data_IF_573861490689
#
_entry.id   IF_573861490689
#
_cell.length_a   1.000
_cell.length_b   1.000
_cell.length_c   1.000
_cell.angle_alpha   90.00
_cell.angle_beta   90.00
_cell.angle_gamma   90.00
#
_symmetry.space_group_name_H-M   'P 1'
#
loop_
_entity.id
_entity.type
_entity.pdbx_description
1 polymer ?
#
# COMPACT_ATOMS: atom_id res chain seq x y z
N UNK A 1 -2.90 22.09 14.93
CA UNK A 1 -1.97 21.25 14.57
C UNK A 1 -0.89 22.22 15.08
N UNK A 2 -0.04 22.05 16.08
CA UNK A 2 0.96 22.22 16.74
C UNK A 2 1.65 20.44 16.37
N UNK A 3 3.14 21.14 15.27
CA UNK A 3 4.03 19.68 14.91
C UNK A 3 3.71 18.98 16.86
N UNK A 4 4.90 17.70 16.97
CA UNK A 4 5.33 17.37 18.05
C UNK A 4 6.07 18.64 18.40
N UNK A 5 5.56 19.11 19.50
CA UNK A 5 6.16 20.21 20.55
C UNK A 5 7.47 19.31 20.74
N UNK A 6 8.96 19.94 19.82
CA UNK A 6 10.62 19.51 20.30
C UNK A 6 10.18 19.91 21.28
N UNK A 7 10.66 18.98 23.01
CA UNK A 7 11.02 19.85 24.03
C UNK A 7 12.37 20.88 23.45
N UNK A 8 12.47 22.17 23.68
CA UNK A 8 13.39 23.49 23.70
C UNK A 8 14.81 22.77 24.68
N UNK A 9 15.84 22.27 23.64
CA UNK A 9 16.78 21.92 24.27
C UNK A 9 17.43 20.61 23.79
N UNK A 10 16.25 19.61 23.81
CA UNK A 10 16.59 18.11 24.00
C UNK A 10 17.48 17.68 22.57
N UNK A 11 18.78 17.17 22.71
CA UNK A 11 19.31 16.59 21.25
C UNK A 11 18.26 15.59 20.92
N UNK A 12 18.49 15.89 19.68
CA UNK A 12 17.37 15.00 18.71
C UNK A 12 18.06 13.44 18.44
N UNK A 13 19.04 13.26 18.53
CA UNK A 13 19.55 11.84 19.10
C UNK A 13 19.05 11.15 19.92
N UNK A 14 18.88 11.92 21.14
CA UNK A 14 18.55 11.31 22.56
C UNK A 14 16.81 11.09 22.14
N UNK A 15 16.35 12.23 22.29
CA UNK A 15 14.82 12.00 21.56
C UNK A 15 13.86 10.53 20.59
N UNK A 16 15.34 10.67 19.74
CA UNK A 16 15.21 9.18 18.52
C UNK A 16 15.06 8.00 19.32
N UNK A 17 16.32 8.35 20.33
CA UNK A 17 15.95 6.89 21.30
C UNK A 17 15.68 6.10 21.99
N UNK A 18 14.73 7.39 22.98
CA UNK A 18 13.26 7.68 23.90
C UNK A 18 12.03 7.48 22.96
N UNK A 19 12.41 7.80 21.91
CA UNK A 19 10.95 7.22 20.94
C UNK A 19 11.25 6.13 19.86
N UNK A 20 12.04 5.30 20.28
CA UNK A 20 12.34 4.25 20.14
C UNK A 20 11.58 2.59 21.02
N UNK A 21 11.88 2.82 22.08
CA UNK A 21 11.51 2.51 23.53
C UNK A 21 9.95 2.99 23.47
N UNK A 22 9.84 4.41 23.23
CA UNK A 22 8.73 4.47 23.89
C UNK A 22 7.02 3.79 22.75
N UNK A 23 7.86 3.08 21.78
CA UNK A 23 7.13 2.14 20.69
C UNK A 23 5.93 1.30 21.33
N UNK A 24 6.50 0.52 22.79
CA UNK A 24 6.17 0.11 23.76
C UNK A 24 4.69 0.70 23.98
N UNK A 25 4.45 1.62 23.94
CA UNK A 25 3.28 2.31 24.77
C UNK A 25 2.36 2.38 23.67
N UNK A 26 0.62 2.23 23.74
CA UNK A 26 -0.08 2.81 23.07
C UNK A 26 -0.04 3.49 22.23
N UNK A 27 -0.71 3.79 20.89
CA UNK A 27 -0.46 5.07 19.81
C UNK A 27 -1.08 6.35 20.85
N UNK A 28 -1.93 6.48 21.29
CA UNK A 28 -2.78 7.51 21.66
C UNK A 28 -1.56 8.25 22.96
N UNK A 29 -1.46 7.20 23.72
CA UNK A 29 -0.91 7.56 24.81
C UNK A 29 0.75 8.45 24.26
N UNK A 30 1.18 7.84 23.83
CA UNK A 30 2.70 8.75 22.99
C UNK A 30 2.35 9.89 22.24
N UNK A 31 0.88 10.10 21.65
CA UNK A 31 0.62 11.58 20.84
C UNK A 31 0.34 12.60 22.26
N UNK A 32 -0.02 12.49 23.49
CA UNK A 32 -0.21 12.94 24.45
C UNK A 32 0.77 13.33 25.42
N UNK A 33 2.17 12.03 25.74
CA UNK A 33 2.35 11.72 26.88
C UNK A 33 4.27 11.87 26.70
N UNK A 34 4.60 11.60 25.20
CA UNK A 34 5.35 11.23 24.74
C UNK A 34 6.71 12.43 25.00
N UNK A 35 5.82 13.60 24.50
CA UNK A 35 6.87 14.97 24.67
C UNK A 35 7.32 15.15 26.13
N UNK A 36 6.21 15.37 27.00
CA UNK A 36 6.94 15.27 28.75
C UNK A 36 7.47 14.42 29.28
N UNK A 37 7.37 13.11 28.69
CA UNK A 37 8.12 11.52 29.10
C UNK A 37 9.46 12.02 28.70
N UNK A 38 9.71 12.40 27.16
CA UNK A 38 11.02 12.79 26.84
C UNK A 38 11.96 14.05 27.48
N UNK A 39 11.33 15.04 27.90
CA UNK A 39 11.89 16.01 28.58
C UNK A 39 12.43 15.42 30.00
N UNK A 40 11.13 15.18 30.28
CA UNK A 40 11.19 14.22 31.94
C UNK A 40 12.88 13.52 31.75
N UNK A 41 12.88 12.68 31.32
CA UNK A 41 14.38 11.46 30.81
C UNK A 41 14.97 12.57 30.44
N UNK A 42 15.14 13.53 29.80
CA UNK A 42 16.37 14.72 29.48
C UNK A 42 16.82 14.91 30.28
N UNK A 43 15.89 16.01 31.67
CA UNK A 43 16.26 16.33 32.40
C UNK A 43 17.16 15.22 33.72
N UNK A 44 16.98 14.17 33.69
CA UNK A 44 17.23 13.29 34.48
C UNK A 44 18.81 12.52 33.80
N UNK A 45 18.95 13.05 32.47
CA UNK A 45 20.17 12.29 32.06
C UNK A 45 21.27 12.90 32.10
N UNK A 46 22.28 12.46 32.39
CA UNK A 46 23.61 13.18 32.55
C UNK A 46 24.01 14.86 31.28
N UNK A 47 24.45 15.66 31.59
CA UNK A 47 24.73 16.42 30.49
C UNK A 47 26.11 15.68 29.14
N UNK A 48 24.78 15.75 28.28
CA UNK A 48 25.82 15.39 27.12
C UNK A 48 25.36 13.91 26.62
N UNK A 49 24.58 13.37 27.31
CA UNK A 49 23.83 12.08 27.02
C UNK A 49 22.95 11.92 25.87
N UNK A 50 23.33 11.52 24.87
CA UNK A 50 22.51 11.19 23.82
C UNK A 50 22.31 9.92 22.96
N UNK A 51 22.06 8.95 23.88
CA UNK A 51 20.98 7.74 24.12
C UNK A 51 20.47 7.74 25.31
N UNK A 52 19.45 6.99 25.71
CA UNK A 52 18.69 6.59 26.56
C UNK A 52 19.85 5.45 27.03
N UNK A 53 20.42 5.24 28.15
CA UNK A 53 20.59 3.78 28.74
C UNK A 53 19.41 2.66 28.42
N UNK A 54 20.20 1.36 27.78
CA UNK A 54 19.76 0.03 27.80
C UNK A 54 18.43 -0.09 28.89
N UNK A 55 18.84 -0.48 29.96
CA UNK A 55 18.44 -0.14 31.34
C UNK A 55 16.69 0.26 31.95
N UNK A 56 17.29 1.64 31.58
CA UNK A 56 15.90 2.72 31.57
C UNK A 56 14.95 2.62 30.32
N UNK A 57 15.58 1.66 29.42
CA UNK A 57 14.95 1.31 28.11
C UNK A 57 14.32 0.33 28.15
N UNK A 58 14.99 -0.74 28.95
CA UNK A 58 14.07 -1.45 29.03
C UNK A 58 12.98 -1.82 30.17
N UNK A 59 13.41 -0.40 31.09
CA UNK A 59 12.12 0.23 31.94
C UNK A 59 11.04 0.76 31.17
N UNK A 60 11.25 1.43 30.41
CA UNK A 60 10.36 1.69 29.40
C UNK A 60 9.73 0.93 28.90
N UNK A 61 10.25 -0.28 28.65
CA UNK A 61 9.16 -0.97 27.46
C UNK A 61 8.22 -1.96 28.06
N UNK A 62 9.17 -2.32 28.95
CA UNK A 62 8.14 -3.35 30.88
C UNK A 62 7.22 -2.57 30.99
N UNK A 63 7.12 -0.97 31.29
CA UNK A 63 6.13 -0.29 31.49
C UNK A 63 4.72 0.11 30.55
N UNK A 64 5.32 0.06 29.29
CA UNK A 64 4.53 0.28 28.13
C UNK A 64 3.91 -0.31 27.62
N UNK A 65 4.31 -2.18 28.11
CA UNK A 65 3.56 -3.10 27.75
C UNK A 65 2.62 -3.70 28.64
N UNK A 66 3.08 -3.25 30.24
CA UNK A 66 2.03 -3.27 31.00
C UNK A 66 0.91 -2.02 31.25
N UNK A 67 1.00 -0.90 30.48
CA UNK A 67 0.09 -0.04 30.07
C UNK A 67 -0.69 -0.53 28.96
N UNK A 68 -0.79 -1.59 28.10
CA UNK A 68 -0.91 -1.92 26.99
C UNK A 68 -1.98 -3.83 27.56
N UNK A 69 -1.56 -3.69 28.49
CA UNK A 69 -1.63 -4.85 29.24
C UNK A 69 -3.32 -4.30 30.03
N UNK A 70 -2.96 -3.69 31.09
CA UNK A 70 -4.14 -2.86 31.86
C UNK A 70 -5.37 -2.46 31.10
N UNK A 71 -4.87 -1.90 29.45
CA UNK A 71 -6.12 -1.45 28.50
C UNK A 71 -6.70 -2.79 27.55
N UNK A 72 -6.00 -3.46 27.96
CA UNK A 72 -6.20 -4.53 27.25
C UNK A 72 -8.14 -5.33 27.43
N UNK A 73 -8.77 -5.35 26.12
CA UNK A 73 -10.19 -6.06 26.27
C UNK A 73 -10.21 -7.39 26.83
N UNK A 74 -11.49 -7.84 27.78
CA UNK A 74 -11.39 -8.67 28.11
C UNK A 74 -11.67 -10.32 27.70
N UNK A 75 -10.86 -11.32 27.28
CA UNK A 75 -10.69 -12.35 26.38
C UNK A 75 -11.76 -12.67 25.53
N UNK A 76 -13.19 -12.75 26.05
CA UNK A 76 -14.38 -12.60 24.85
C UNK A 76 -14.48 -12.01 23.76
N UNK A 77 -15.01 -10.93 24.22
CA UNK A 77 -14.79 -9.59 23.94
C UNK A 77 -13.73 -9.27 22.66
N UNK A 78 -12.47 -9.41 23.07
CA UNK A 78 -11.06 -10.22 22.32
C UNK A 78 -11.38 -10.88 21.22
N UNK A 79 -11.46 -11.80 21.55
CA UNK A 79 -11.65 -13.23 20.41
C UNK A 79 -12.49 -12.99 19.54
N UNK A 80 -13.89 -12.49 20.06
CA UNK A 80 -14.85 -11.93 18.90
C UNK A 80 -14.40 -11.18 18.00
N UNK A 81 -13.88 -10.01 18.51
CA UNK A 81 -13.34 -9.36 17.58
C UNK A 81 -12.09 -10.11 16.48
N UNK A 82 -11.10 -10.68 17.19
CA UNK A 82 -9.95 -11.20 16.08
C UNK A 82 -10.51 -12.36 15.21
N UNK A 83 -11.36 -13.17 16.01
CA UNK A 83 -11.70 -14.07 14.95
C UNK A 83 -13.30 -14.52 13.93
N UNK A 84 -13.89 -13.22 14.25
CA UNK A 84 -15.57 -13.19 13.80
C UNK A 84 -15.36 -11.76 13.27
N UNK A 85 -14.84 -11.12 13.60
CA UNK A 85 -14.08 -9.54 13.41
C UNK A 85 -15.53 -8.57 13.96
N UNK A 86 -16.16 -9.30 14.95
CA UNK A 86 -17.47 -8.36 15.65
C UNK A 86 -16.95 -7.17 16.15
N UNK A 87 -17.98 -6.22 16.24
CA UNK A 87 -17.62 -5.24 16.63
C UNK A 87 -17.64 -5.24 18.51
N UNK A 88 -16.63 -4.39 18.47
CA UNK A 88 -16.24 -3.94 20.13
C UNK A 88 -17.13 -3.41 20.98
N UNK A 89 -16.88 -2.96 21.86
CA UNK A 89 -17.93 -2.53 23.33
C UNK A 89 -17.26 -1.49 23.00
N UNK A 90 -18.27 -0.20 23.59
CA UNK A 90 -17.49 1.51 23.37
C UNK A 90 -16.43 1.61 24.32
N UNK A 91 -16.36 0.87 25.78
CA UNK A 91 -15.11 1.23 26.34
C UNK A 91 -13.92 1.00 26.30
N UNK A 92 -13.78 -0.02 25.03
CA UNK A 92 -12.12 -0.65 24.41
C UNK A 92 -12.29 -0.29 22.91
N UNK A 93 -12.99 0.85 22.43
CA UNK A 93 -12.73 1.34 21.52
C UNK A 93 -11.43 1.73 21.39
N UNK A 94 -10.75 2.49 21.82
CA UNK A 94 -9.60 3.53 21.82
C UNK A 94 -8.65 2.46 21.90
N UNK A 95 -8.50 0.84 22.64
CA UNK A 95 -7.60 -0.59 22.34
C UNK A 95 -7.80 -0.52 20.51
N UNK A 96 -9.11 -0.66 20.07
CA UNK A 96 -9.36 -0.93 18.67
C UNK A 96 -8.65 0.20 17.64
N UNK A 97 -8.76 1.19 17.65
CA UNK A 97 -7.88 2.36 17.15
C UNK A 97 -6.69 2.10 17.17
N UNK A 98 -6.04 1.65 18.02
CA UNK A 98 -4.47 1.46 18.25
C UNK A 98 -4.23 0.04 17.59
N UNK A 99 -4.51 -0.82 17.49
CA UNK A 99 -4.82 -2.10 16.85
C UNK A 99 -4.76 -2.11 15.55
N UNK A 100 -5.97 -1.07 15.02
CA UNK A 100 -6.26 -0.82 13.40
C UNK A 100 -5.41 0.02 12.84
N UNK A 101 -4.50 1.40 13.43
CA UNK A 101 -3.65 1.67 13.14
C UNK A 101 -2.33 1.02 13.48
N UNK A 102 -2.34 -0.22 14.11
CA UNK A 102 -0.81 -0.70 13.87
C UNK A 102 -0.39 -1.59 12.48
N UNK A 103 1.30 -1.60 12.74
CA UNK A 103 1.42 -2.74 11.41
C UNK A 103 1.11 -4.38 11.48
N UNK A 104 0.78 -4.64 12.62
CA UNK A 104 0.48 -6.00 13.32
C UNK A 104 -1.16 -6.30 12.54
N UNK A 105 -2.32 -5.25 12.25
CA UNK A 105 -3.72 -5.14 11.40
C UNK A 105 -3.18 -6.44 10.40
N UNK A 106 -2.29 -5.89 9.78
CA UNK A 106 -1.51 -6.47 8.23
C UNK A 106 -1.62 -8.01 8.57
N UNK A 107 -0.49 -8.02 9.34
CA UNK A 107 -0.43 -9.61 10.07
C UNK A 107 -1.59 -10.48 10.36
N UNK A 108 -1.87 -10.45 10.85
CA UNK A 108 -3.29 -10.95 11.52
C UNK A 108 -4.25 -11.33 10.36
N UNK A 109 -4.65 -10.05 9.94
CA UNK A 109 -5.64 -10.77 8.72
C UNK A 109 -4.97 -11.32 7.49
N UNK A 110 -3.65 -11.54 7.90
CA UNK A 110 -2.86 -12.36 6.40
C UNK A 110 -2.57 -13.96 6.67
N UNK A 111 -2.20 -13.96 7.55
CA UNK A 111 -1.95 -15.15 8.49
C UNK A 111 -2.88 -16.72 8.03
N UNK A 112 -3.88 -16.61 8.23
CA UNK A 112 -4.52 -17.43 7.78
C UNK A 112 -4.18 -18.09 5.90
N UNK A 113 -4.23 -17.17 5.44
CA UNK A 113 -3.94 -17.15 3.85
C UNK A 113 -2.61 -17.64 3.93
N UNK A 114 -1.55 -16.79 4.06
CA UNK A 114 0.03 -17.29 4.22
C UNK A 114 -0.06 -18.69 4.85
N UNK A 115 -0.53 -19.43 6.25
CA UNK A 115 -0.46 -20.53 6.61
C UNK A 115 -1.27 -21.53 5.57
N UNK A 116 -2.25 -21.35 4.38
CA UNK A 116 -2.61 -21.96 3.32
C UNK A 116 -1.61 -22.38 1.99
N UNK A 117 -1.28 -20.96 2.16
CA UNK A 117 -0.21 -21.22 0.92
C UNK A 117 1.04 -21.73 1.41
N UNK A 118 2.03 -21.55 2.67
CA UNK A 118 2.66 -22.18 3.18
C UNK A 118 2.27 -24.02 3.63
N UNK A 119 1.00 -23.73 3.71
CA UNK A 119 0.99 -25.72 3.50
C UNK A 119 0.42 -26.27 2.33
N UNK A 120 0.12 -25.51 0.92
CA UNK A 120 0.27 -25.87 -0.47
C UNK A 120 1.37 -26.28 -0.78
N UNK A 121 2.51 -25.19 -0.39
CA UNK A 121 3.39 -25.49 -1.10
C UNK A 121 4.79 -26.32 -0.59
N UNK A 122 4.10 -26.72 0.74
CA UNK A 122 4.75 -27.77 1.47
C UNK A 122 4.07 -29.56 0.91
N UNK A 123 3.24 -29.56 0.12
CA UNK A 123 2.70 -30.64 -0.19
C UNK A 123 2.49 -31.09 -1.70
N UNK A 124 3.18 -30.38 -2.69
CA UNK A 124 3.45 -30.54 -3.62
C UNK A 124 5.28 -30.63 -4.86
N UNK A 125 4.88 -31.79 -5.71
CA UNK A 125 6.40 -31.77 -6.34
C UNK A 125 6.30 -30.94 -7.98
N UNK A 126 5.17 -30.39 -7.93
CA UNK A 126 5.11 -29.28 -9.26
C UNK A 126 4.21 -28.29 -9.28
N UNK A 127 2.98 -28.05 -8.22
CA UNK A 127 2.47 -26.63 -7.91
C UNK A 127 2.75 -25.23 -7.51
N UNK A 128 4.05 -26.07 -6.90
CA UNK A 128 5.29 -24.50 -6.37
C UNK A 128 5.61 -23.14 -7.02
N UNK A 129 5.41 -23.94 -8.89
CA UNK A 129 5.46 -22.15 -9.21
C UNK A 129 4.20 -21.47 -9.45
N UNK A 130 3.08 -22.31 -10.11
CA UNK A 130 2.00 -21.32 -9.59
C UNK A 130 1.14 -21.02 -8.52
N UNK A 131 1.57 -21.69 -7.53
CA UNK A 131 1.36 -21.21 -5.99
C UNK A 131 2.12 -20.07 -5.62
N UNK A 132 3.26 -19.64 -5.82
CA UNK A 132 4.25 -18.88 -5.55
C UNK A 132 4.02 -17.58 -6.53
N UNK A 133 3.46 -17.96 -7.38
CA UNK A 133 2.96 -17.02 -8.05
C UNK A 133 1.54 -15.99 -7.77
N UNK A 134 0.83 -16.61 -7.34
CA UNK A 134 -0.60 -16.53 -6.78
C UNK A 134 -0.19 -15.89 -5.38
N UNK A 135 0.64 -16.46 -4.57
CA UNK A 135 1.25 -15.69 -3.50
C UNK A 135 1.51 -14.68 -3.53
N UNK A 136 2.52 -13.90 -4.63
CA UNK A 136 3.19 -12.88 -4.45
C UNK A 136 2.02 -12.30 -5.53
N UNK A 137 1.33 -12.65 -6.41
CA UNK A 137 -0.34 -11.34 -6.95
C UNK A 137 -0.82 -10.99 -5.51
N UNK A 138 -1.06 -12.32 -5.26
CA UNK A 138 -2.09 -11.69 -3.46
C UNK A 138 -1.28 -10.83 -2.48
N UNK A 139 0.06 -11.37 -2.26
CA UNK A 139 0.93 -10.07 -1.72
C UNK A 139 0.76 -8.98 -2.30
N UNK A 140 0.64 -8.75 -3.67
CA UNK A 140 0.92 -7.14 -4.08
C UNK A 140 -0.49 -6.52 -3.80
N UNK A 141 -1.74 -7.46 -4.41
CA UNK A 141 -2.80 -6.79 -3.94
C UNK A 141 -3.28 -6.43 -2.40
N UNK A 142 -2.92 -7.25 -1.76
CA UNK A 142 -2.45 -6.86 0.41
C UNK A 142 -2.34 -5.22 0.33
N UNK A 143 -1.13 -5.07 -0.12
CA UNK A 143 -0.44 -3.78 -0.03
C UNK A 143 -1.22 -2.81 -0.16
N UNK A 144 -2.21 -3.32 -1.55
CA UNK A 144 -3.07 -1.78 -1.87
C UNK A 144 -4.53 -1.82 -1.63
N UNK A 145 -5.01 -2.98 -1.22
CA UNK A 145 -5.70 -3.38 -0.44
C UNK A 145 -6.33 -2.67 1.25
N UNK A 146 -5.49 -2.93 1.82
CA UNK A 146 -4.91 -2.40 3.13
C UNK A 146 -6.01 -0.88 3.57
N UNK A 147 -5.68 0.13 2.99
CA UNK A 147 -6.17 1.27 3.28
C UNK A 147 -7.81 0.99 3.28
N UNK A 148 -8.44 0.45 2.26
CA UNK A 148 -9.82 -0.03 2.09
C UNK A 148 -10.36 -1.09 3.51
N UNK A 149 -9.64 -1.82 3.16
CA UNK A 149 -9.73 -2.95 5.07
C UNK A 149 -10.10 -1.86 5.73
N UNK A 150 -9.01 -0.93 6.02
CA UNK A 150 -8.99 -0.44 7.22
C UNK A 150 -9.89 0.88 7.44
N UNK A 151 -10.37 1.71 6.26
CA UNK A 151 -11.97 2.21 6.28
C UNK A 151 -12.47 1.50 6.89
N UNK A 152 -12.82 0.03 6.12
CA UNK A 152 -14.26 -0.22 6.54
C UNK A 152 -14.55 -1.08 8.01
N UNK A 153 -13.08 -1.11 8.63
CA UNK A 153 -12.55 -1.88 10.02
C UNK A 153 -12.85 -0.54 10.59
N UNK A 154 -12.38 1.02 10.20
CA UNK A 154 -12.86 2.16 10.97
C UNK A 154 -14.33 2.43 11.32
N UNK A 155 -14.68 1.76 9.60
CA UNK A 155 -16.23 2.69 9.96
C UNK A 155 -17.13 1.83 10.88
N UNK A 156 -16.41 0.29 10.58
CA UNK A 156 -17.49 -1.22 11.43
C UNK A 156 -17.13 -0.57 12.69
N UNK A 157 -16.27 -0.20 13.47
CA UNK A 157 -16.13 -0.22 14.85
C UNK A 157 -16.39 1.41 15.62
N UNK A 158 -16.15 2.56 14.53
CA UNK A 158 -16.88 3.59 15.30
C UNK A 158 -17.21 4.35 14.37
N UNK A 159 -18.57 3.84 13.35
CA UNK A 159 -19.67 4.31 13.14
C UNK A 159 -21.02 4.66 13.87
N UNK A 160 -21.59 5.33 14.80
CA UNK A 160 -22.25 5.68 15.93
C UNK A 160 -23.50 4.86 15.23
N UNK A 161 -23.87 4.26 16.26
CA UNK A 161 -25.46 3.81 16.16
C UNK A 161 -26.64 3.90 17.15
N UNK A 162 -27.91 3.68 16.54
CA UNK A 162 -29.12 3.99 17.49
C UNK A 162 -28.66 3.50 18.89
N UNK A 163 -28.86 4.57 19.51
CA UNK A 163 -29.04 4.33 21.39
C UNK A 163 -27.30 3.99 22.11
N UNK A 164 -26.18 4.76 21.36
CA UNK A 164 -25.25 4.55 21.86
C UNK A 164 -24.97 5.58 21.85
N UNK A 165 -24.63 6.47 22.84
CA UNK A 165 -23.57 7.39 23.21
C UNK A 165 -22.95 8.38 22.63
N UNK A 166 -22.38 8.79 22.06
CA UNK A 166 -21.61 9.54 21.05
C UNK A 166 -20.13 9.74 22.67
N UNK A 167 -19.32 9.19 21.89
CA UNK A 167 -18.07 9.42 22.35
C UNK A 167 -17.23 10.40 21.21
N UNK A 168 -15.93 10.86 22.04
CA UNK A 168 -14.74 11.74 21.41
C UNK A 168 -14.09 10.41 19.67
N UNK A 169 -14.10 9.11 20.21
CA UNK A 169 -13.98 8.47 19.36
C UNK A 169 -14.89 8.06 17.96
N UNK A 170 -16.22 8.50 18.12
CA UNK A 170 -17.20 8.10 17.01
C UNK A 170 -17.07 8.84 15.78
N UNK A 171 -17.48 8.32 15.33
CA UNK A 171 -17.51 8.85 13.86
C UNK A 171 -19.18 8.91 13.41
N UNK A 172 -19.53 10.09 12.46
CA UNK A 172 -20.75 10.06 12.16
C UNK A 172 -20.74 9.79 10.35
N UNK A 173 -21.99 9.55 9.54
CA UNK A 173 -21.85 10.19 7.89
C UNK A 173 -21.40 11.22 7.58
N UNK A 174 -20.72 12.10 6.50
CA UNK A 174 -21.03 12.98 6.14
C UNK A 174 -20.40 12.99 5.18
N UNK A 175 -20.09 14.37 4.29
CA UNK A 175 -19.50 14.52 3.54
C UNK A 175 -18.49 14.76 3.20
N UNK A 176 -17.06 14.35 2.88
CA UNK A 176 -15.87 14.38 3.14
C UNK A 176 -15.32 14.85 1.27
N UNK A 177 -14.25 15.43 1.07
CA UNK A 177 -13.53 15.71 0.01
C UNK A 177 -12.42 14.32 -0.35
N UNK A 178 -12.69 14.21 -1.81
CA UNK A 178 -12.15 13.31 -1.92
C UNK A 178 -10.38 13.22 -2.10
N UNK A 179 -10.23 12.30 -1.13
CA UNK A 179 -8.64 11.76 -1.73
C UNK A 179 -8.17 11.14 -2.70
N UNK A 180 -6.81 11.97 -3.57
CA UNK A 180 -6.39 11.74 -4.73
C UNK A 180 -4.46 11.49 -4.00
N UNK A 181 -3.79 10.65 -4.77
CA UNK A 181 -2.78 10.64 -5.08
C UNK A 181 -2.65 11.50 -5.91
N UNK A 182 -0.92 12.60 -5.15
CA UNK A 182 -0.30 13.08 -6.36
C UNK A 182 0.42 12.55 -7.16
N UNK A 183 0.07 13.48 -8.68
CA UNK A 183 0.91 13.18 -9.73
C UNK A 183 2.65 12.99 -9.43
N UNK A 184 2.59 14.17 -8.79
CA UNK A 184 4.74 14.20 -8.47
C UNK A 184 5.14 12.73 -7.86
N UNK A 185 4.22 11.96 -6.79
CA UNK A 185 4.62 11.20 -6.04
C UNK A 185 4.34 9.78 -6.41
N UNK A 186 3.24 9.43 -7.33
CA UNK A 186 2.63 8.16 -7.68
C UNK A 186 3.12 8.01 -9.20
N UNK A 187 3.06 8.96 -10.17
CA UNK A 187 3.85 8.59 -11.68
C UNK A 187 4.76 7.97 -11.79
N UNK A 188 6.42 8.71 -11.11
CA UNK A 188 7.38 7.57 -10.69
C UNK A 188 6.98 6.33 -10.71
N UNK A 189 6.47 5.88 -9.22
CA UNK A 189 6.02 4.60 -9.07
C UNK A 189 5.42 4.21 -10.23
N UNK A 190 4.82 4.53 -10.66
CA UNK A 190 3.75 3.84 -11.38
C UNK A 190 4.60 3.40 -12.94
N UNK A 191 5.44 4.58 -13.64
CA UNK A 191 6.92 4.43 -14.75
C UNK A 191 7.78 3.73 -14.15
N UNK A 192 8.02 3.18 -12.96
CA UNK A 192 9.21 2.30 -12.16
C UNK A 192 8.47 0.91 -12.66
N UNK A 193 7.31 0.62 -12.54
CA UNK A 193 6.61 -0.88 -12.30
C UNK A 193 6.16 -1.03 -13.29
N UNK A 194 5.57 -0.47 -14.66
CA UNK A 194 5.60 -0.80 -15.99
C UNK A 194 6.99 -0.63 -16.72
N UNK A 195 7.78 -0.12 -16.37
CA UNK A 195 9.48 0.12 -17.10
C UNK A 195 10.08 -1.38 -16.67
N UNK A 196 10.06 -1.69 -15.62
CA UNK A 196 10.87 -2.85 -15.03
C UNK A 196 9.55 -4.39 -15.56
N UNK A 197 8.38 -4.17 -15.36
CA UNK A 197 7.33 -5.21 -15.65
C UNK A 197 8.16 -5.44 -17.49
N UNK A 198 8.00 -4.28 -17.63
CA UNK A 198 8.11 -4.40 -19.70
C UNK A 198 9.71 -5.37 -19.98
N UNK A 199 11.05 -4.58 -18.93
CA UNK A 199 11.94 -4.79 -19.66
C UNK A 199 12.09 -6.73 -18.93
N UNK A 200 11.49 -6.86 -17.69
CA UNK A 200 11.77 -8.34 -17.08
C UNK A 200 10.96 -9.68 -17.76
N UNK A 201 9.69 -8.89 -17.93
CA UNK A 201 8.68 -9.70 -18.91
C UNK A 201 9.55 -10.24 -20.33
N UNK A 202 10.47 -8.69 -21.57
CA UNK A 202 10.62 -9.24 -22.69
C UNK A 202 11.82 -10.10 -22.01
N UNK A 203 13.01 -9.83 -21.98
CA UNK A 203 14.41 -10.88 -21.34
C UNK A 203 13.31 -12.05 -21.31
N UNK A 204 12.27 -12.47 -20.11
CA UNK A 204 11.79 -13.86 -20.13
C UNK A 204 11.26 -14.72 -21.33
N UNK A 205 11.09 -13.85 -21.85
CA UNK A 205 10.35 -14.38 -23.23
C UNK A 205 11.67 -14.53 -24.29
N UNK A 206 12.34 -13.96 -24.29
CA UNK A 206 13.83 -14.41 -24.94
C UNK A 206 14.35 -15.63 -24.55
N UNK A 207 14.27 -15.58 -23.45
CA UNK A 207 15.36 -16.98 -22.66
C UNK A 207 13.83 -18.29 -22.71
N UNK A 208 12.49 -18.04 -23.26
CA UNK A 208 11.68 -19.14 -22.87
C UNK A 208 12.42 -20.02 -23.80
N UNK A 209 13.14 -20.55 -23.68
CA UNK A 209 13.24 -22.35 -24.35
C UNK A 209 12.57 -23.07 -24.81
N UNK A 210 11.65 -23.55 -23.76
CA UNK A 210 10.93 -24.50 -23.44
C UNK A 210 9.33 -24.62 -24.07
N UNK A 211 9.26 -25.67 -24.82
CA UNK A 211 7.62 -26.46 -25.24
C UNK A 211 7.24 -26.97 -23.56
N UNK A 212 5.79 -26.93 -23.89
CA UNK A 212 4.99 -27.99 -22.89
C UNK A 212 4.67 -28.98 -24.04
N UNK A 213 5.34 -30.26 -24.22
CA UNK A 213 5.05 -31.00 -25.16
C UNK A 213 3.80 -31.70 -23.49
N UNK A 214 2.90 -32.34 -24.12
CA UNK A 214 1.80 -32.58 -23.62
C UNK A 214 1.59 -34.43 -24.41
N UNK A 215 2.67 -35.33 -23.66
CA UNK A 215 2.50 -36.47 -23.55
C UNK A 215 1.79 -37.31 -22.90
N UNK A 216 0.87 -38.18 -23.74
CA UNK A 216 0.14 -38.96 -22.87
C UNK A 216 0.69 -40.35 -23.27
N UNK A 217 0.66 -40.54 -21.69
CA UNK A 217 1.50 -41.94 -21.42
C UNK A 217 0.56 -43.19 -21.92
N UNK A 218 1.00 -44.19 -22.52
CA UNK A 218 0.35 -45.44 -23.13
C UNK A 218 -0.62 -46.12 -22.62
N UNK A 219 -0.76 -45.95 -21.38
CA UNK A 219 -0.90 -46.84 -20.18
C UNK A 219 -2.37 -46.76 -19.89
N UNK A 220 -3.28 -46.09 -20.19
CA UNK A 220 -4.49 -45.83 -20.07
C UNK A 220 -4.58 -44.82 -19.07
N UNK A 221 -3.94 -44.31 -18.52
CA UNK A 221 -4.01 -43.64 -17.07
C UNK A 221 -3.56 -41.54 -18.36
N UNK A 222 -3.82 -41.11 -17.41
CA UNK A 222 -3.51 -39.69 -18.44
C UNK A 222 -2.47 -38.90 -17.44
N UNK A 223 -1.20 -39.87 -17.62
CA UNK A 223 -0.10 -39.21 -17.09
C UNK A 223 0.10 -37.91 -18.03
N UNK A 224 0.35 -36.57 -18.16
CA UNK A 224 1.15 -35.81 -18.59
C UNK A 224 2.42 -34.89 -18.10
N UNK A 225 3.36 -35.72 -19.08
CA UNK A 225 4.81 -35.45 -19.45
C UNK A 225 4.87 -33.76 -19.66
N UNK A 226 5.75 -32.93 -19.48
CA UNK A 226 6.25 -31.77 -20.22
C UNK A 226 7.35 -31.80 -19.83
N UNK A 227 7.12 -32.04 -21.50
CA UNK A 227 8.73 -31.87 -22.50
C UNK A 227 9.26 -30.75 -22.83
N UNK A 228 10.72 -29.99 -22.24
CA UNK A 228 10.92 -28.84 -22.93
C UNK A 228 11.53 -28.57 -24.40
N UNK A 229 11.56 -28.21 -25.57
CA UNK A 229 11.84 -27.91 -26.60
C UNK A 229 11.77 -26.59 -27.26
N UNK A 230 12.81 -26.08 -28.21
CA UNK A 230 13.23 -25.01 -28.52
C UNK A 230 12.00 -24.71 -29.79
N UNK A 231 11.35 -23.63 -29.75
CA UNK A 231 10.38 -23.15 -29.95
C UNK A 231 10.58 -22.05 -30.83
N UNK A 232 10.15 -22.31 -32.01
CA UNK A 232 10.32 -21.04 -34.05
C UNK A 232 9.19 -19.99 -33.21
N UNK A 233 7.87 -19.83 -32.05
CA UNK A 233 7.58 -18.51 -31.58
C UNK A 233 7.91 -17.82 -30.51
N UNK A 234 9.26 -18.14 -30.52
CA UNK A 234 10.00 -16.43 -29.44
C UNK A 234 10.24 -15.67 -30.17
N UNK A 235 10.69 -15.59 -31.69
CA UNK A 235 10.55 -14.47 -32.87
C UNK A 235 9.44 -14.04 -32.81
N UNK A 236 8.24 -14.40 -32.97
CA UNK A 236 6.82 -14.14 -32.79
C UNK A 236 6.83 -13.21 -31.73
N UNK A 237 6.58 -13.81 -30.55
CA UNK A 237 6.04 -13.28 -29.25
C UNK A 237 7.35 -11.65 -29.19
N UNK A 238 8.65 -11.66 -29.82
CA UNK A 238 9.56 -10.40 -29.23
C UNK A 238 8.49 -9.66 -30.29
N UNK A 239 8.33 -10.23 -31.17
CA UNK A 239 7.73 -8.89 -32.34
C UNK A 239 6.91 -8.23 -31.59
N UNK A 240 5.76 -9.09 -31.63
CA UNK A 240 4.55 -8.22 -30.47
C UNK A 240 4.94 -7.22 -29.68
N UNK A 241 5.59 -7.53 -28.97
CA UNK A 241 6.77 -7.12 -28.07
C UNK A 241 6.78 -5.70 -28.03
N UNK A 242 8.00 -6.01 -29.27
CA UNK A 242 8.54 -4.68 -29.56
C UNK A 242 7.55 -3.79 -30.22
N UNK A 243 6.98 -3.91 -31.16
CA UNK A 243 5.43 -3.42 -32.03
C UNK A 243 4.64 -2.59 -31.12
N UNK A 244 4.88 -3.48 -29.56
CA UNK A 244 3.35 -2.90 -28.45
C UNK A 244 4.38 -1.68 -27.55
N UNK A 245 5.85 -1.67 -27.61
CA UNK A 245 6.88 -1.21 -27.51
C UNK A 245 6.84 0.20 -28.61
N UNK A 246 7.13 0.10 -29.26
CA UNK A 246 7.08 1.33 -30.42
C UNK A 246 5.48 1.74 -30.51
N UNK A 247 4.30 1.49 -30.66
CA UNK A 247 2.90 1.73 -30.91
C UNK A 247 3.09 2.70 -28.97
N UNK A 248 3.96 2.58 -28.49
CA UNK A 248 3.38 2.96 -27.30
C UNK A 248 4.14 4.46 -26.89
N UNK A 249 5.45 4.01 -27.66
CA UNK A 249 6.12 5.47 -27.89
C UNK A 249 5.57 6.16 -29.08
N UNK A 250 5.09 5.86 -29.84
CA UNK A 250 4.19 6.73 -31.00
C UNK A 250 2.90 7.56 -30.60
N UNK A 251 2.34 7.04 -29.74
CA UNK A 251 1.10 7.79 -28.71
C UNK A 251 2.24 8.89 -27.65
N UNK A 252 3.34 8.34 -27.43
CA UNK A 252 3.83 9.87 -26.46
C UNK A 252 3.28 11.01 -26.82
N UNK A 253 3.57 11.68 -28.15
CA UNK A 253 3.16 12.71 -28.35
C UNK A 253 1.84 13.50 -28.36
N UNK A 254 0.83 12.38 -28.43
CA UNK A 254 -0.77 12.74 -28.50
C UNK A 254 -0.94 13.02 -26.92
N UNK A 255 -0.34 11.90 -26.15
CA UNK A 255 -0.63 11.91 -24.53
C UNK A 255 0.02 13.31 -24.38
N UNK A 256 1.20 13.78 -24.74
CA UNK A 256 2.12 14.99 -23.70
C UNK A 256 1.08 16.04 -24.38
N UNK A 257 0.92 16.32 -25.90
CA UNK A 257 -0.23 17.48 -26.07
C UNK A 257 -1.58 17.47 -25.21
N UNK A 258 -1.84 16.26 -25.13
CA UNK A 258 -3.83 16.40 -24.48
C UNK A 258 -3.26 16.71 -23.07
N UNK A 259 -1.96 16.02 -21.86
CA UNK A 259 -1.47 16.73 -21.06
C UNK A 259 -1.49 18.32 -20.79
N UNK A 260 -0.56 18.73 -21.86
CA UNK A 260 -0.48 20.19 -22.01
C UNK A 260 -1.81 21.06 -22.01
N UNK A 261 -2.27 20.20 -23.05
CA UNK A 261 -3.84 20.92 -22.96
C UNK A 261 -4.88 21.35 -21.98
N UNK A 262 -4.95 19.97 -21.17
CA UNK A 262 -5.94 20.07 -20.43
C UNK A 262 -6.00 19.83 -18.57
N UNK A 263 -4.28 20.01 -18.51
CA UNK A 263 -4.04 20.01 -17.41
C UNK A 263 -2.95 21.76 -16.85
N UNK A 264 -3.29 22.63 -15.87
CA UNK A 264 -3.84 22.41 -14.93
C UNK A 264 -5.56 22.37 -15.15
N UNK A 265 -6.45 21.60 -14.44
CA UNK A 265 -7.43 21.35 -14.89
C UNK A 265 -8.38 22.94 -14.06
N UNK A 266 -9.33 23.40 -13.83
CA UNK A 266 -10.18 23.96 -13.09
C UNK A 266 -9.83 23.79 -11.66
N UNK A 267 -10.15 24.63 -10.71
CA UNK A 267 -9.84 24.71 -9.34
C UNK A 267 -10.48 23.84 -8.58
N UNK A 268 -10.14 23.06 -7.21
CA UNK A 268 -10.55 21.60 -7.22
C UNK A 268 -10.85 22.40 -5.79
N UNK A 269 -12.13 22.70 -5.24
CA UNK A 269 -12.55 22.83 -3.59
C UNK A 269 -12.63 21.47 -3.28
N UNK A 270 -13.18 20.90 -3.37
CA UNK A 270 -13.48 19.22 -3.01
C UNK A 270 -12.51 18.19 -3.23
N UNK A 271 -11.28 18.58 -3.28
CA UNK A 271 -10.04 17.53 -3.52
C UNK A 271 -9.10 17.96 -2.49
N UNK A 272 -8.30 16.65 -2.02
CA UNK A 272 -7.67 16.77 -1.12
C UNK A 272 -6.76 15.70 -1.87
N UNK A 273 -5.49 16.56 -2.09
CA UNK A 273 -4.11 15.52 -2.35
C UNK A 273 -3.34 15.60 -1.58
N UNK A 274 -3.53 13.94 -1.52
CA UNK A 274 -2.27 12.80 -1.13
C UNK A 274 -1.38 12.21 -1.62
N UNK A 275 0.07 12.57 -1.00
CA UNK A 275 1.59 11.98 -1.03
C UNK A 275 1.02 10.42 -1.11
N UNK A 276 1.58 9.74 -1.91
CA UNK A 276 1.85 8.53 -1.58
C UNK A 276 3.21 8.45 -0.66
N UNK A 277 2.11 7.62 0.37
CA UNK A 277 2.99 7.22 1.79
C UNK A 277 3.99 6.27 1.88
N UNK A 278 5.05 6.18 3.13
CA UNK A 278 6.00 5.02 2.42
C UNK A 278 5.22 3.49 2.49
N UNK A 279 4.13 2.94 2.65
CA UNK A 279 3.76 2.00 2.37
C UNK A 279 3.33 1.89 1.03
N UNK A 280 3.10 2.66 0.32
CA UNK A 280 2.09 2.30 -1.25
C UNK A 280 4.32 2.09 -1.68
N UNK A 281 4.92 3.13 -1.19
CA UNK A 281 6.76 2.69 -2.17
C UNK A 281 6.54 1.48 -1.82
N UNK A 282 6.56 0.69 -0.77
CA UNK A 282 7.17 -0.32 -0.21
C UNK A 282 5.72 -1.58 -0.89
N UNK A 283 4.99 -1.11 -1.08
CA UNK A 283 4.19 -1.95 -2.43
C UNK A 283 4.52 -2.17 -3.73
N UNK A 284 5.06 -0.74 -4.17
CA UNK A 284 5.71 -0.71 -5.51
C UNK A 284 6.69 -1.72 -5.73
N UNK A 285 7.60 -1.55 -4.28
CA UNK A 285 8.46 -2.43 -4.51
C UNK A 285 8.48 -3.92 -4.40
N UNK A 286 7.25 -4.38 -3.70
CA UNK A 286 7.10 -5.90 -3.85
C UNK A 286 6.40 -5.88 -5.25
N UNK A 287 5.87 -5.09 -5.59
CA UNK A 287 5.16 -5.49 -7.38
C UNK A 287 6.63 -5.96 -8.62
N UNK A 288 7.33 -4.84 -8.22
CA UNK A 288 8.73 -4.91 -8.96
C UNK A 288 9.33 -6.40 -8.87
N UNK A 289 9.06 -6.61 -7.26
CA UNK A 289 10.17 -8.17 -7.26
C UNK A 289 9.45 -9.30 -7.68
N UNK A 290 7.98 -8.91 -7.56
CA UNK A 290 7.22 -10.05 -7.66
C UNK A 290 7.65 -10.52 -9.09
N UNK A 291 7.33 -9.28 -10.37
CA UNK A 291 7.85 -9.24 -11.86
C UNK A 291 8.53 -9.54 -12.03
N UNK A 292 9.48 -9.27 -11.19
CA UNK A 292 11.34 -9.91 -11.81
C UNK A 292 11.10 -11.29 -11.05
N UNK A 293 10.92 -11.82 -10.18
CA UNK A 293 10.34 -13.37 -9.66
C UNK A 293 9.56 -14.26 -10.92
N UNK A 294 8.82 -13.81 -10.93
CA UNK A 294 7.89 -14.33 -12.15
C UNK A 294 8.64 -14.38 -13.73
N UNK A 295 9.52 -13.36 -13.82
CA UNK A 295 10.36 -13.14 -15.50
C UNK A 295 10.92 -14.35 -15.07
N UNK A 296 11.85 -14.43 -14.11
CA UNK A 296 13.13 -15.43 -13.73
C UNK A 296 12.32 -16.72 -13.73
N UNK A 297 11.27 -16.90 -13.07
CA UNK A 297 10.69 -18.96 -13.09
C UNK A 297 10.42 -18.33 -14.10
N UNK A 298 9.52 -17.60 -15.06
CA UNK A 298 9.27 -18.09 -16.60
C UNK A 298 10.51 -18.64 -17.22
N UNK A 299 11.80 -17.35 -17.13
CA UNK A 299 12.70 -17.62 -17.74
C UNK A 299 13.65 -18.77 -17.73
N UNK A 300 13.16 -19.86 -16.64
CA UNK A 300 14.00 -21.06 -15.65
C UNK A 300 12.87 -22.13 -16.67
N UNK A 301 12.23 -21.61 -16.84
CA UNK A 301 11.16 -22.72 -17.19
C UNK A 301 10.33 -23.67 -16.26
N UNK A 302 10.51 -22.84 -15.00
CA UNK A 302 9.65 -23.34 -14.02
C UNK A 302 7.64 -22.82 -14.14
N UNK A 303 7.89 -21.77 -14.97
CA UNK A 303 6.54 -21.33 -15.24
C UNK A 303 6.02 -21.47 -17.13
N UNK A 304 4.87 -21.79 -17.13
CA UNK A 304 4.24 -21.94 -18.55
C UNK A 304 3.70 -20.54 -18.98
N UNK A 305 4.15 -19.32 -19.15
CA UNK A 305 3.56 -18.60 -20.22
C UNK A 305 2.53 -17.85 -19.92
N UNK A 306 2.63 -17.38 -18.68
CA UNK A 306 1.33 -16.56 -17.88
C UNK A 306 1.93 -14.81 -18.31
N UNK A 307 2.91 -14.60 -18.48
CA UNK A 307 3.56 -13.66 -18.19
C UNK A 307 3.18 -12.18 -19.52
N UNK A 308 3.17 -12.77 -20.59
CA UNK A 308 2.86 -12.09 -22.15
C UNK A 308 2.11 -11.51 -22.07
N UNK A 309 0.59 -11.52 -21.83
CA UNK A 309 -0.70 -10.36 -21.40
C UNK A 309 0.12 -8.92 -20.77
N UNK A 310 0.79 -9.13 -19.69
CA UNK A 310 1.56 -8.52 -18.75
C UNK A 310 2.15 -7.51 -18.84
N UNK A 311 3.37 -8.13 -19.97
CA UNK A 311 4.49 -8.05 -20.21
C UNK A 311 4.36 -7.18 -21.58
N UNK A 312 2.91 -7.53 -22.22
CA UNK A 312 2.41 -6.84 -23.65
C UNK A 312 2.02 -5.42 -23.09
N UNK A 313 0.95 -5.44 -22.59
CA UNK A 313 0.40 -4.29 -21.09
C UNK A 313 1.52 -3.30 -20.93
N UNK A 314 2.72 -3.88 -20.16
CA UNK A 314 3.71 -3.08 -19.44
C UNK A 314 4.52 -2.10 -20.69
N UNK A 315 5.02 -3.02 -22.08
CA UNK A 315 5.62 -2.60 -22.96
C UNK A 315 4.85 -1.22 -24.01
N UNK A 316 3.54 -1.39 -23.46
CA UNK A 316 2.46 -0.46 -24.49
C UNK A 316 2.73 0.71 -23.41
N UNK A 317 2.35 1.08 -22.20
CA UNK A 317 1.99 1.85 -21.26
C UNK A 317 3.36 2.30 -20.99
N UNK A 318 4.38 1.48 -20.66
CA UNK A 318 5.46 2.38 -20.08
C UNK A 318 5.77 3.65 -20.41
N UNK A 319 6.32 3.60 -22.28
CA UNK A 319 6.62 5.05 -22.31
C UNK A 319 5.72 6.42 -22.27
N UNK A 320 4.09 6.05 -21.75
CA UNK A 320 3.67 7.39 -21.76
C UNK A 320 3.34 7.01 -20.47
N UNK A 321 3.67 6.54 -19.52
CA UNK A 321 3.82 6.63 -18.32
C UNK A 321 5.32 7.44 -17.80
N UNK A 322 6.56 7.28 -18.87
CA UNK A 322 7.55 7.90 -18.44
C UNK A 322 7.57 9.33 -18.75
N UNK A 323 6.88 9.56 -20.52
CA UNK A 323 6.81 10.93 -20.83
C UNK A 323 6.28 11.97 -19.73
N UNK A 324 4.53 11.06 -19.32
CA UNK A 324 4.06 11.81 -18.09
C UNK A 324 5.07 12.17 -16.63
N UNK A 325 5.72 11.32 -15.86
CA UNK A 325 6.73 11.65 -15.18
C UNK A 325 7.58 12.83 -15.83
N UNK A 326 8.11 12.82 -16.72
CA UNK A 326 9.23 13.25 -17.32
C UNK A 326 8.29 15.18 -16.81
N UNK A 327 7.05 15.27 -18.01
CA UNK A 327 6.20 16.54 -17.85
C UNK A 327 6.31 16.98 -16.66
N UNK A 328 5.34 16.08 -15.70
CA UNK A 328 5.27 16.32 -14.51
C UNK A 328 6.36 17.07 -13.36
N UNK A 329 7.85 16.38 -13.55
CA UNK A 329 8.77 16.76 -12.89
C UNK A 329 9.09 18.54 -13.40
N UNK A 330 9.27 18.84 -15.02
CA UNK A 330 9.64 19.74 -15.28
C UNK A 330 8.50 20.73 -15.80
N UNK A 331 7.21 20.46 -14.89
CA UNK A 331 6.28 21.79 -14.95
C UNK A 331 5.80 21.45 -13.21
N UNK A 332 5.95 22.79 -12.57
CA UNK A 332 6.04 22.56 -11.16
C UNK A 332 4.85 22.94 -10.86
N UNK A 333 3.74 23.32 -11.62
CA UNK A 333 2.15 23.65 -11.64
C UNK A 333 1.01 22.21 -11.56
N UNK A 334 2.26 21.16 -12.55
CA UNK A 334 1.34 20.04 -12.33
C UNK A 334 1.57 19.30 -11.47
N UNK A 335 2.57 19.39 -10.32
CA UNK A 335 2.86 18.40 -8.92
C UNK A 335 1.65 18.33 -8.31
N UNK A 336 0.93 19.35 -7.83
CA UNK A 336 -0.49 18.75 -7.14
C UNK A 336 -1.36 18.61 -7.95
N UNK A 337 -1.56 17.84 -9.16
CA UNK A 337 -2.36 17.66 -10.08
C UNK A 337 -2.76 16.24 -9.29
N UNK A 338 -3.93 15.25 -9.75
CA UNK A 338 -4.10 13.96 -9.17
C UNK A 338 -4.03 12.92 -10.45
N UNK A 339 -3.12 12.06 -9.81
CA UNK A 339 -2.66 11.13 -10.99
C UNK A 339 -3.37 10.58 -11.69
N UNK A 340 -4.80 10.34 -11.07
CA UNK A 340 -5.83 9.78 -11.70
C UNK A 340 -6.40 10.58 -12.89
N UNK A 341 -6.23 12.12 -12.83
CA UNK A 341 -6.59 13.26 -13.84
C UNK A 341 -5.52 13.37 -15.08
N UNK A 342 -3.92 12.42 -15.14
CA UNK A 342 -2.89 12.50 -15.86
C UNK A 342 -3.35 11.42 -16.60
N UNK A 343 -3.70 10.14 -16.02
CA UNK A 343 -4.11 9.11 -16.68
C UNK A 343 -4.89 9.68 -17.62
N UNK A 344 -6.17 10.10 -17.34
CA UNK A 344 -7.84 10.49 -17.80
C UNK A 344 -7.34 11.12 -18.95
N UNK A 345 -6.42 12.11 -18.75
CA UNK A 345 -5.95 13.49 -19.94
C UNK A 345 -5.34 12.71 -20.90
N UNK A 346 -4.35 11.77 -20.10
CA UNK A 346 -3.52 11.08 -21.69
C UNK A 346 -4.06 10.24 -21.64
N UNK A 347 -4.81 9.21 -21.62
CA UNK A 347 -5.55 7.67 -22.10
C UNK A 347 -6.82 8.19 -22.83
N UNK A 348 -7.60 9.11 -22.48
CA UNK A 348 -9.00 9.33 -22.88
C UNK A 348 -9.29 11.11 -23.24
N UNK A 349 -8.18 11.62 -22.98
CA UNK A 349 -8.35 13.08 -23.45
C UNK A 349 -9.53 13.97 -23.47
N UNK A 350 -9.83 13.38 -21.64
CA UNK A 350 -10.95 14.06 -21.12
C UNK A 350 -10.42 14.91 -19.98
N UNK A 351 -10.71 16.09 -19.89
CA UNK A 351 -10.39 17.42 -18.97
C UNK A 351 -10.90 16.67 -17.47
N UNK A 352 -10.30 17.16 -16.05
CA UNK A 352 -10.16 16.87 -15.21
C UNK A 352 -12.28 17.05 -14.76
N UNK A 353 -12.95 15.89 -14.83
CA UNK A 353 -13.69 16.30 -13.84
C UNK A 353 -13.91 16.90 -12.17
N UNK A 354 -14.83 17.71 -12.34
CA UNK A 354 -15.10 19.02 -10.81
C UNK A 354 -15.30 17.75 -9.84
N UNK A 355 -14.49 17.12 -9.01
CA UNK A 355 -14.71 16.41 -7.93
C UNK A 355 -15.67 16.86 -6.64
N UNK A 356 -17.02 16.34 -7.06
CA UNK A 356 -18.17 16.77 -6.26
C UNK A 356 -17.70 15.64 -4.53
N UNK A 357 -18.21 16.52 -3.70
CA UNK A 357 -17.81 15.38 -2.59
C UNK A 357 -18.57 14.52 -2.01
N UNK A 358 -18.09 13.36 -1.52
CA UNK A 358 -18.57 12.45 -1.56
C UNK A 358 -18.86 11.78 0.10
N UNK A 359 -19.98 10.83 -0.58
CA UNK A 359 -20.13 10.21 1.66
C UNK A 359 -19.33 9.81 2.09
N UNK A 360 -18.90 9.74 3.33
CA UNK A 360 -17.64 9.53 3.91
C UNK A 360 -17.90 9.60 5.54
N UNK A 361 -16.76 9.85 6.19
CA UNK A 361 -17.13 9.52 7.83
C UNK A 361 -16.33 10.98 8.01
N UNK A 362 -17.38 11.45 9.18
CA UNK A 362 -16.58 12.59 10.03
C UNK A 362 -16.74 12.75 11.53
N UNK A 363 -14.93 13.09 12.13
CA UNK A 363 -15.39 12.92 13.68
C UNK A 363 -16.79 13.50 14.13
N UNK A 364 -17.65 13.07 15.32
CA UNK A 364 -18.59 14.01 15.42
C UNK A 364 -18.28 14.98 16.77
N UNK A 365 -17.47 15.11 17.19
CA UNK A 365 -17.05 16.63 17.46
C UNK A 365 -16.47 17.56 16.54
N UNK A 366 -17.22 17.17 14.96
CA UNK A 366 -16.61 18.28 14.11
C UNK A 366 -18.15 18.67 13.83
N UNK A 367 -18.86 19.52 14.23
CA UNK A 367 -20.59 20.04 14.32
C UNK A 367 -20.32 20.00 12.48
N UNK A 368 -21.50 19.15 12.45
CA UNK A 368 -21.21 18.97 10.80
C UNK A 368 -22.19 19.71 9.35
N UNK A 369 -21.56 21.14 9.60
CA UNK A 369 -21.80 22.41 8.82
C UNK A 369 -20.39 22.65 8.23
N UNK A 370 -19.15 22.14 8.30
CA UNK A 370 -18.11 22.42 7.75
C UNK A 370 -17.82 20.74 6.57
N UNK A 371 -17.46 21.29 5.32
CA UNK A 371 -16.66 20.10 4.70
C UNK A 371 -15.21 20.27 5.00
N UNK A 372 -15.12 18.56 5.81
CA UNK A 372 -14.15 18.42 6.68
C UNK A 372 -13.30 17.79 5.62
N UNK A 373 -11.78 18.13 5.58
CA UNK A 373 -10.80 17.72 5.28
C UNK A 373 -10.04 16.18 5.48
N UNK A 374 -10.65 14.99 5.18
CA UNK A 374 -9.83 13.72 5.03
C UNK A 374 -8.84 13.01 6.30
N UNK A 375 -8.23 14.18 6.26
CA UNK A 375 -6.81 14.57 7.25
C UNK A 375 -6.89 14.53 8.43
N UNK A 376 -8.05 15.03 8.55
CA UNK A 376 -8.62 15.57 10.37
C UNK A 376 -8.95 14.22 10.67
N UNK A 377 -9.78 14.33 10.37
CA UNK A 377 -10.56 12.70 10.94
C UNK A 377 -9.80 11.29 11.05
N UNK A 378 -8.07 10.65 10.35
CA UNK A 378 -7.33 10.18 10.84
C UNK A 378 -6.59 10.95 11.81
N UNK A 379 -6.70 11.84 12.28
CA UNK A 379 -5.50 13.02 13.33
C UNK A 379 -6.72 12.56 14.67
N UNK A 380 -7.71 12.16 15.12
CA UNK A 380 -8.18 11.81 15.67
C UNK A 380 -8.46 10.84 16.73
#
# INVERSE_FOLDING_TARGET
>A
MTGPVTPAGVDPRFERSVGRWLRAYPRRWRAVRAAELTAVLADLAAPGVRRLDVRSGIGLMRAGWATRWREHPPLRPWLSYRLLDRRMPAQHRAWVRDDLAGALLIVRTQWPFAAMMLFLSLRDDGITGFAGVLCGLVLVLWVFMDDSRRRNATRKHFELRAGEEPDATSIVRGWVSRSRYRAATLMPLVATVLTVGAVAGTVAAGFAHRRVLVTSCDDGFACTSIEGGAIGHVRTELVVLVAALLLGAALVPLARQRLQRLLPGPEQQCRWSVDVAGRQRTGAVMVVAFLCSWAAAEASGHLILLSTPVTLACCLLAPGAVAACLLIRARPDLRDVAAVDVWRAAVRGRAPRLDAPVPGYVPYAVTATDLVVPGAADAV
#
